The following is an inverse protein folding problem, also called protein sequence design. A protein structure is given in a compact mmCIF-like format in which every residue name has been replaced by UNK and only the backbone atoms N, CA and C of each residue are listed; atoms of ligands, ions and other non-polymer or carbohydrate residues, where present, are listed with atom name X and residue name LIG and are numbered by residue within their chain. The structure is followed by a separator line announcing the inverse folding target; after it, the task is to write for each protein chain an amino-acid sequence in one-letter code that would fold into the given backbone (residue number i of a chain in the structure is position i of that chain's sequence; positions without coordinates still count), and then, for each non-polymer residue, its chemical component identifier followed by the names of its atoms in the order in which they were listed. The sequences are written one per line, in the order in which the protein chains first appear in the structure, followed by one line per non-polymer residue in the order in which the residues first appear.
data_IF_399499585298
#
_entry.id   IF_399499585298
#
_cell.length_a   1.000
_cell.length_b   1.000
_cell.length_c   1.000
_cell.angle_alpha   90.00
_cell.angle_beta   90.00
_cell.angle_gamma   90.00
#
_symmetry.space_group_name_H-M   'P 1'
#
loop_
_entity.id
_entity.type
_entity.pdbx_description
1 polymer ?
#
# COMPACT_ATOMS: atom_id res chain seq x y z
N UNK A 1 1.13 -30.63 -1.67
CA UNK A 1 0.25 -29.28 -0.92
C UNK A 1 -1.13 -29.50 -0.50
N UNK A 2 -1.33 -29.23 0.58
CA UNK A 2 -2.86 -29.61 0.68
C UNK A 2 -4.09 -28.67 -0.07
N UNK A 3 -5.22 -29.12 -0.59
CA UNK A 3 -5.86 -28.16 -1.37
C UNK A 3 -6.75 -27.74 -0.27
N UNK A 4 -7.00 -26.45 -0.14
CA UNK A 4 -8.18 -25.43 0.92
C UNK A 4 -8.75 -25.30 -0.36
N UNK A 5 -10.46 -25.76 0.19
CA UNK A 5 -11.72 -25.16 -0.60
C UNK A 5 -12.05 -23.99 0.56
N UNK A 6 -12.15 -22.51 -0.40
CA UNK A 6 -12.31 -21.30 0.38
C UNK A 6 -13.81 -20.75 -0.25
N UNK A 7 -15.00 -20.54 0.81
CA UNK A 7 -16.07 -20.16 0.15
C UNK A 7 -15.58 -19.02 -1.03
N UNK A 8 -16.75 -18.60 -1.11
CA UNK A 8 -16.33 -17.17 -2.05
C UNK A 8 -16.40 -16.04 -1.20
N UNK A 9 -16.89 -15.97 -0.15
CA UNK A 9 -16.93 -14.61 0.68
C UNK A 9 -15.15 -14.60 1.26
N UNK A 10 -14.27 -16.23 1.38
CA UNK A 10 -13.08 -15.94 1.99
C UNK A 10 -12.45 -15.59 0.68
N UNK A 11 -12.44 -16.11 -0.30
CA UNK A 11 -11.78 -15.29 -1.97
C UNK A 11 -11.99 -14.39 -2.04
N UNK A 12 -12.85 -13.29 -1.82
CA UNK A 12 -13.11 -12.07 -2.08
C UNK A 12 -12.59 -10.79 -1.15
N UNK A 13 -12.15 -11.77 0.49
CA UNK A 13 -11.40 -11.27 1.09
C UNK A 13 -9.66 -10.94 0.97
N UNK A 14 -9.52 -12.15 0.10
CA UNK A 14 -8.35 -12.34 -0.31
C UNK A 14 -8.00 -11.61 -1.80
N UNK A 15 -8.73 -11.08 -2.16
CA UNK A 15 -8.65 -10.31 -3.85
C UNK A 15 -8.38 -8.84 -3.87
N UNK A 16 -7.12 -8.35 -3.94
CA UNK A 16 -7.03 -6.54 -3.83
C UNK A 16 -7.66 -6.38 -5.50
N UNK A 17 -8.42 -5.85 -6.03
CA UNK A 17 -9.20 -5.41 -7.47
C UNK A 17 -8.38 -3.43 -7.12
N UNK A 18 -7.82 -3.37 -7.89
CA UNK A 18 -6.98 -2.23 -8.90
C UNK A 18 -7.90 -1.16 -8.89
N UNK A 19 -9.36 -1.36 -9.25
CA UNK A 19 -10.47 -0.01 -9.81
C UNK A 19 -11.12 -0.01 -8.16
N UNK A 20 -10.95 -0.55 -7.13
CA UNK A 20 -10.97 -0.17 -5.72
C UNK A 20 -10.27 -0.12 -4.58
N UNK A 21 -8.72 0.29 -5.30
CA UNK A 21 -7.87 0.81 -4.33
C UNK A 21 -7.81 2.36 -4.50
N UNK A 22 -7.64 3.18 -3.57
CA UNK A 22 -7.23 4.86 -3.74
C UNK A 22 -5.68 4.90 -3.62
N UNK A 23 -5.09 5.66 -4.59
CA UNK A 23 -3.92 6.31 -3.83
C UNK A 23 -3.37 6.48 -2.37
N UNK A 24 -2.33 6.16 -1.92
CA UNK A 24 -2.28 7.20 -0.80
C UNK A 24 -2.22 8.22 -0.44
N UNK A 25 -1.51 9.35 -1.83
CA UNK A 25 -1.85 10.56 -1.84
C UNK A 25 -2.45 11.41 -1.26
N UNK A 26 -3.63 10.63 -1.34
CA UNK A 26 -5.06 11.45 -1.52
C UNK A 26 -5.63 11.63 0.24
N UNK A 27 -4.55 10.66 0.93
CA UNK A 27 -4.99 10.19 2.68
C UNK A 27 -4.39 11.51 3.19
N UNK A 28 -2.83 11.81 2.74
CA UNK A 28 -1.75 12.42 3.48
C UNK A 28 -2.28 14.12 3.67
N UNK A 29 -2.84 14.65 2.24
CA UNK A 29 -3.14 16.25 2.27
C UNK A 29 -4.30 16.84 3.10
N UNK A 30 -5.45 15.57 3.45
CA UNK A 30 -6.36 15.64 4.54
C UNK A 30 -6.25 15.71 6.11
N UNK A 31 -5.06 14.55 5.93
CA UNK A 31 -4.65 13.65 7.38
C UNK A 31 -3.55 14.33 8.15
N UNK A 32 -2.68 15.05 7.12
CA UNK A 32 -1.40 15.76 7.78
C UNK A 32 -1.24 16.89 7.29
N UNK A 33 -1.77 17.51 6.43
CA UNK A 33 -1.60 19.01 5.95
C UNK A 33 -0.01 19.04 4.50
N UNK A 34 0.24 18.07 4.19
CA UNK A 34 0.91 18.36 3.40
C UNK A 34 0.84 18.16 2.16
N UNK A 35 1.01 19.34 1.41
CA UNK A 35 0.56 19.12 -0.57
C UNK A 35 0.97 17.78 -0.98
N UNK A 36 0.03 17.81 -1.89
CA UNK A 36 0.38 16.48 -2.40
C UNK A 36 1.80 16.46 -4.07
N UNK A 37 1.71 17.53 -4.39
CA UNK A 37 2.90 17.95 -5.12
C UNK A 37 4.08 17.49 -4.15
N UNK A 38 4.46 18.40 -2.89
CA UNK A 38 5.66 17.97 -2.61
C UNK A 38 5.95 16.73 -1.90
N UNK A 39 5.10 15.89 -1.49
CA UNK A 39 4.72 14.67 -1.05
C UNK A 39 5.15 13.86 -2.52
N UNK A 40 5.18 13.83 -3.49
CA UNK A 40 5.39 13.31 -4.84
C UNK A 40 6.98 13.82 -5.03
N UNK A 41 7.12 14.76 -4.62
CA UNK A 41 8.86 15.24 -4.68
C UNK A 41 9.52 13.79 -3.74
N UNK A 42 9.42 13.66 -3.03
CA UNK A 42 10.28 12.87 -2.03
C UNK A 42 9.51 11.20 -1.90
N UNK A 43 8.32 10.73 -2.85
CA UNK A 43 8.03 9.48 -2.32
C UNK A 43 7.82 8.83 -4.56
N UNK A 44 7.33 8.00 -4.63
CA UNK A 44 7.11 7.53 -6.01
C UNK A 44 5.37 8.80 -6.33
N UNK A 45 4.83 9.28 -7.27
CA UNK A 45 3.98 9.40 -7.98
C UNK A 45 2.67 9.05 -7.28
N UNK A 46 2.36 7.93 -7.16
CA UNK A 46 1.11 7.23 -7.07
C UNK A 46 1.53 6.10 -6.10
N UNK A 47 0.57 5.60 -5.27
CA UNK A 47 1.16 4.61 -4.33
C UNK A 47 -0.18 3.55 -3.75
N UNK A 48 -0.40 2.49 -4.41
CA UNK A 48 -1.85 1.83 -4.18
C UNK A 48 -1.39 0.50 -3.13
N UNK A 49 -2.12 0.67 -2.16
CA UNK A 49 -1.25 -0.38 -1.02
C UNK A 49 -2.10 -1.60 -1.15
N UNK A 50 -1.79 -2.48 -2.11
CA UNK A 50 -2.54 -3.92 -2.25
C UNK A 50 -2.37 -4.26 -1.12
N UNK A 51 -1.82 -4.77 0.12
CA UNK A 51 -1.34 -5.45 1.44
C UNK A 51 -0.40 -5.15 2.25
N UNK A 52 -1.03 -4.98 3.48
CA UNK A 52 -0.39 -4.77 4.69
C UNK A 52 -0.98 -5.97 5.83
N UNK A 53 0.21 -5.96 7.12
CA UNK A 53 -0.48 -6.60 8.30
C UNK A 53 -1.07 -4.95 9.01
N UNK A 54 -2.41 -5.32 9.44
CA UNK A 54 -2.86 -4.65 10.60
C UNK A 54 -2.11 -3.65 11.11
N UNK A 55 -1.08 -3.35 11.80
CA UNK A 55 -0.45 -2.85 12.83
C UNK A 55 0.98 -2.54 12.40
N UNK A 56 1.29 -2.28 10.77
CA UNK A 56 2.63 -2.00 10.10
C UNK A 56 2.82 -0.83 10.61
N UNK A 57 1.86 0.38 11.17
CA UNK A 57 2.42 1.71 11.11
C UNK A 57 2.67 2.70 9.96
N UNK A 58 3.02 3.61 10.00
CA UNK A 58 3.18 4.71 9.06
C UNK A 58 2.60 4.96 8.07
N UNK A 59 2.83 5.43 6.98
CA UNK A 59 2.43 5.59 5.58
C UNK A 59 1.50 3.93 4.99
N UNK A 60 2.02 2.60 5.60
CA UNK A 60 1.04 0.96 5.60
C UNK A 60 0.34 1.02 6.33
N UNK A 61 0.16 1.83 7.65
CA UNK A 61 -1.03 1.92 8.20
C UNK A 61 -2.22 2.17 7.56
N UNK A 62 -2.64 2.45 6.62
CA UNK A 62 -3.78 2.53 5.58
C UNK A 62 -4.29 1.47 5.62
N UNK A 63 -5.91 1.99 4.90
CA UNK A 63 -6.73 0.82 5.02
C UNK A 63 -6.30 -0.23 3.33
N UNK A 64 -5.67 -1.29 3.63
CA UNK A 64 -4.83 -1.87 2.67
C UNK A 64 -6.31 -3.01 2.09
N UNK A 65 -6.43 -3.39 0.79
CA UNK A 65 -7.20 -4.30 -0.31
C UNK A 65 -7.68 -5.48 0.31
N UNK A 66 -6.05 -6.06 1.00
CA UNK A 66 -6.15 -7.46 1.66
C UNK A 66 -5.19 -7.13 3.08
N UNK A 67 -5.75 -7.49 4.20
CA UNK A 67 -5.29 -7.82 5.63
C UNK A 67 -4.23 -8.96 5.72
N UNK A 68 -3.47 -8.93 6.24
CA UNK A 68 -2.39 -10.51 6.70
C UNK A 68 -2.19 -10.19 7.94
N UNK A 69 -1.71 -11.45 8.36
CA UNK A 69 -1.73 -11.75 9.48
C UNK A 69 -0.16 -11.69 10.03
N UNK A 70 0.93 -11.08 9.32
CA UNK A 70 2.29 -10.69 9.34
C UNK A 70 3.39 -10.90 8.23
N UNK A 71 4.35 -10.65 7.97
CA UNK A 71 5.72 -10.60 7.52
C UNK A 71 5.21 -10.06 5.62
N UNK A 72 4.53 -9.16 5.40
CA UNK A 72 4.50 -9.04 3.58
C UNK A 72 3.80 -7.59 3.44
N UNK A 73 4.18 -6.55 3.04
CA UNK A 73 3.64 -5.78 1.76
C UNK A 73 3.89 -5.47 1.01
N UNK A 74 2.80 -5.17 0.03
CA UNK A 74 2.84 -4.77 -1.34
C UNK A 74 2.42 -3.98 -1.62
N UNK A 75 2.64 -3.11 -2.39
CA UNK A 75 2.36 -2.02 -3.29
C UNK A 75 2.80 -1.60 -4.46
N UNK A 76 1.60 -1.07 -5.12
CA UNK A 76 2.00 -0.92 -6.67
C UNK A 76 2.17 0.90 -6.80
N UNK A 77 3.22 1.33 -6.89
CA UNK A 77 4.40 2.51 -7.07
C UNK A 77 3.94 2.93 -8.51
N UNK A 78 3.08 3.89 -8.73
CA UNK A 78 3.39 4.59 -10.22
C UNK A 78 4.34 5.98 -10.19
N UNK A 79 5.36 5.60 -10.93
CA UNK A 79 6.84 6.47 -11.42
C UNK A 79 6.42 6.44 -13.09
N UNK A 80 7.10 8.08 -12.75
CA UNK A 80 7.71 8.74 -14.47
C UNK A 80 8.71 7.97 -14.50
N UNK A 81 8.61 7.72 -16.14
CA UNK A 81 9.96 7.08 -16.82
C UNK A 81 11.28 7.53 -16.05
N UNK A 82 12.05 6.30 -15.20
CA UNK A 82 13.26 7.18 -14.84
C UNK A 82 13.32 7.63 -13.40
N UNK A 83 12.13 7.52 -12.86
CA UNK A 83 11.61 8.29 -11.56
C UNK A 83 11.05 6.94 -10.43
N UNK A 84 11.81 6.09 -10.67
CA UNK A 84 11.96 4.99 -9.55
C UNK A 84 12.28 5.15 -7.85
N UNK A 85 11.11 4.73 -6.93
CA UNK A 85 11.69 4.79 -5.69
C UNK A 85 13.28 4.50 -5.37
N UNK A 86 14.00 5.48 -5.24
CA UNK A 86 15.41 5.17 -4.45
C UNK A 86 15.68 3.76 -3.35
N UNK A 87 16.85 3.55 -3.48
CA UNK A 87 17.41 2.42 -2.65
C UNK A 87 17.43 2.85 -1.23
N UNK A 88 16.72 2.47 -0.54
CA UNK A 88 17.11 3.15 0.80
C UNK A 88 16.24 1.89 1.44
N UNK A 89 16.52 2.19 2.97
CA UNK A 89 17.02 1.23 3.93
C UNK A 89 15.66 1.68 5.35
N UNK A 90 14.82 0.89 5.44
CA UNK A 90 13.87 1.19 7.29
C UNK A 90 14.96 1.32 8.31
N UNK A 91 15.71 2.34 8.56
CA UNK A 91 15.93 1.88 10.19
C UNK A 91 14.84 1.82 11.11
N UNK A 92 15.35 0.46 11.58
CA UNK A 92 14.70 0.35 13.27
C UNK A 92 15.32 0.80 14.55
N UNK A 93 15.11 1.43 14.96
CA UNK A 93 15.63 2.42 16.54
C UNK A 93 14.74 1.66 17.22
#
# INVERSE_FOLDING_TARGET
MKTTNFTPAEMEARVARFKSIEPQSSSYDAEVGIPKEVYEMMTARSLYLLMSPENQGGPMAQNPAVTTQDKMSVIIAECPPGDGPLLHAHQFT
#
